data_IF_386785443159
#
_entry.id   IF_386785443159
#
_cell.length_a   1.000
_cell.length_b   1.000
_cell.length_c   1.000
_cell.angle_alpha   90.00
_cell.angle_beta   90.00
_cell.angle_gamma   90.00
#
_symmetry.space_group_name_H-M   'P 1'
#
loop_
_entity.id
_entity.type
_entity.pdbx_description
1 polymer ?
#
# COMPACT_ATOMS: atom_id res chain seq x y z
N UNK A 1 -2.86 8.51 -23.80
CA UNK A 1 -2.14 8.90 -22.50
C UNK A 1 -0.72 9.09 -22.62
N UNK A 2 0.04 7.90 -22.80
CA UNK A 2 1.57 8.13 -23.20
C UNK A 2 2.11 9.13 -24.61
N UNK A 3 1.13 8.96 -25.54
CA UNK A 3 1.73 9.94 -26.83
C UNK A 3 0.75 11.06 -26.73
N UNK A 4 -0.16 11.48 -25.43
CA UNK A 4 -0.44 13.01 -25.09
C UNK A 4 0.10 13.74 -24.07
N UNK A 5 1.22 12.62 -23.53
CA UNK A 5 2.10 13.78 -22.08
C UNK A 5 3.08 14.00 -23.23
N UNK A 6 3.54 12.83 -24.34
CA UNK A 6 4.72 13.37 -25.03
C UNK A 6 5.05 14.61 -26.10
N UNK A 7 3.94 14.79 -26.37
CA UNK A 7 3.46 15.94 -27.36
C UNK A 7 3.60 17.31 -26.88
N UNK A 8 3.04 17.41 -25.20
CA UNK A 8 3.12 18.34 -24.53
C UNK A 8 4.78 18.46 -23.80
N UNK A 9 5.08 17.36 -23.46
CA UNK A 9 6.83 17.67 -22.57
C UNK A 9 7.81 16.71 -23.31
N UNK A 10 9.13 17.19 -23.22
CA UNK A 10 10.25 16.61 -23.47
C UNK A 10 10.59 15.96 -22.52
N UNK A 11 10.56 14.47 -22.49
CA UNK A 11 11.53 13.98 -21.29
C UNK A 11 12.99 14.41 -21.08
N UNK A 12 13.48 15.00 -20.58
CA UNK A 12 15.29 15.02 -20.04
C UNK A 12 16.04 13.86 -19.85
N UNK A 13 15.68 13.40 -18.57
CA UNK A 13 15.93 12.06 -17.93
C UNK A 13 15.62 11.82 -16.53
N UNK A 14 15.91 9.97 -15.83
CA UNK A 14 15.32 9.78 -14.67
C UNK A 14 15.56 10.30 -13.72
N UNK A 15 15.31 11.31 -12.76
CA UNK A 15 16.09 12.22 -11.36
C UNK A 15 15.43 10.48 -10.18
N UNK A 16 14.54 9.61 -10.06
CA UNK A 16 13.82 8.88 -9.52
C UNK A 16 13.17 7.40 -9.34
N UNK A 17 13.88 6.34 -8.87
CA UNK A 17 12.93 5.47 -8.85
C UNK A 17 12.92 4.82 -7.62
N UNK A 18 11.16 4.63 -7.50
CA UNK A 18 10.61 3.79 -5.98
C UNK A 18 10.12 2.41 -6.64
N UNK A 19 9.52 1.91 -5.96
CA UNK A 19 9.09 0.78 -5.57
C UNK A 19 8.00 0.54 -6.95
N UNK A 20 6.96 1.64 -6.64
CA UNK A 20 5.96 1.81 -7.80
C UNK A 20 6.21 2.88 -8.91
N UNK A 21 7.09 3.31 -8.81
CA UNK A 21 7.33 4.83 -9.94
C UNK A 21 8.21 5.03 -10.13
N UNK A 22 8.45 5.61 -11.20
CA UNK A 22 9.87 6.55 -12.04
C UNK A 22 9.14 7.92 -11.84
N UNK A 23 10.08 9.07 -11.60
CA UNK A 23 10.48 9.79 -11.76
C UNK A 23 11.34 10.71 -12.90
N UNK A 24 10.61 11.27 -13.91
CA UNK A 24 11.75 12.12 -14.88
C UNK A 24 11.57 13.88 -14.59
N UNK A 25 12.77 14.29 -15.13
CA UNK A 25 12.69 15.39 -15.30
C UNK A 25 12.02 15.78 -16.79
N UNK A 26 10.99 16.47 -16.68
CA UNK A 26 10.68 16.89 -18.20
C UNK A 26 10.84 17.98 -18.56
N UNK A 27 10.53 18.62 -19.37
CA UNK A 27 10.41 20.27 -20.19
C UNK A 27 9.32 20.27 -20.96
N UNK A 28 8.37 21.60 -20.41
CA UNK A 28 7.52 21.89 -21.34
C UNK A 28 7.84 22.37 -22.63
N UNK A 29 7.16 21.71 -23.83
CA UNK A 29 7.97 22.47 -25.12
C UNK A 29 7.49 23.43 -25.50
N UNK A 30 5.79 24.17 -24.51
CA UNK A 30 5.41 25.44 -24.82
C UNK A 30 5.90 26.38 -24.41
N UNK A 31 6.58 26.37 -22.57
CA UNK A 31 6.84 27.13 -21.66
C UNK A 31 8.18 27.22 -21.59
N UNK A 32 9.08 26.30 -21.58
CA UNK A 32 10.43 25.99 -22.15
C UNK A 32 10.27 25.32 -20.18
N UNK A 33 9.22 25.09 -19.28
CA UNK A 33 9.65 25.17 -18.07
C UNK A 33 10.05 23.90 -17.79
N UNK A 34 10.62 23.28 -16.74
CA UNK A 34 11.22 22.05 -16.25
C UNK A 34 9.79 21.59 -15.47
N UNK A 35 9.75 20.12 -14.95
CA UNK A 35 9.36 19.78 -14.52
C UNK A 35 9.44 18.54 -13.91
N UNK A 36 8.87 17.74 -12.47
CA UNK A 36 8.94 16.38 -12.44
C UNK A 36 7.99 15.86 -12.62
N UNK A 37 7.86 14.43 -13.31
CA UNK A 37 6.58 13.86 -13.97
C UNK A 37 6.97 12.52 -13.13
N UNK A 38 5.89 11.73 -12.54
CA UNK A 38 5.83 10.66 -11.99
C UNK A 38 5.20 9.50 -12.76
N UNK A 39 6.01 8.49 -13.51
CA UNK A 39 5.30 7.12 -14.30
C UNK A 39 5.14 5.79 -13.32
N UNK A 40 3.77 6.42 -12.88
CA UNK A 40 3.76 4.58 -12.60
C UNK A 40 3.68 3.50 -13.52
N UNK A 41 4.06 2.45 -12.88
CA UNK A 41 4.74 1.69 -13.51
C UNK A 41 3.35 0.37 -13.92
N UNK A 42 3.13 0.56 -14.93
CA UNK A 42 1.57 0.04 -15.18
C UNK A 42 1.14 -1.24 -15.30
N UNK A 43 1.87 -2.19 -14.96
CA UNK A 43 1.91 -4.05 -15.03
C UNK A 43 3.87 -3.72 -14.57
N UNK A 44 3.78 -4.55 -13.67
CA UNK A 44 4.68 -5.55 -12.79
C UNK A 44 4.96 -6.47 -13.86
N UNK A 45 6.14 -6.09 -14.87
CA UNK A 45 6.44 -7.16 -16.03
C UNK A 45 6.66 -8.56 -15.62
N UNK A 46 7.09 -8.63 -14.42
CA UNK A 46 7.52 -9.83 -13.20
C UNK A 46 6.54 -9.94 -12.80
N UNK A 47 5.26 -10.61 -12.07
CA UNK A 47 4.62 -11.46 -11.06
C UNK A 47 6.37 -11.71 -10.28
N UNK A 48 6.12 -11.26 -9.01
CA UNK A 48 6.68 -11.38 -7.78
C UNK A 48 6.95 -12.92 -8.26
N UNK A 49 7.82 -13.89 -8.19
CA UNK A 49 8.06 -15.27 -7.52
C UNK A 49 6.95 -15.52 -6.73
N UNK A 50 6.57 -16.84 -6.40
CA UNK A 50 5.62 -17.08 -5.45
C UNK A 50 6.15 -17.34 -4.08
N UNK A 51 7.31 -17.71 -4.27
CA UNK A 51 8.34 -18.13 -2.96
C UNK A 51 8.36 -15.88 -2.30
N UNK A 52 8.90 -15.23 -3.37
CA UNK A 52 9.18 -14.19 -2.73
C UNK A 52 8.14 -13.17 -1.97
N UNK A 53 6.51 -14.33 -2.57
CA UNK A 53 5.12 -13.25 -2.00
C UNK A 53 4.99 -13.62 -0.39
N UNK A 54 5.36 -15.28 -0.94
CA UNK A 54 5.20 -16.12 0.79
C UNK A 54 6.35 -15.77 1.81
N UNK A 55 7.43 -15.23 1.51
CA UNK A 55 8.34 -14.59 2.37
C UNK A 55 8.24 -13.06 2.95
N UNK A 56 7.67 -12.36 1.72
CA UNK A 56 6.69 -11.29 2.37
C UNK A 56 5.81 -11.15 3.32
N UNK A 57 4.70 -12.30 3.04
CA UNK A 57 3.63 -12.28 3.45
C UNK A 57 4.05 -12.97 5.11
N UNK A 58 4.59 -13.81 5.20
CA UNK A 58 5.59 -14.72 6.25
C UNK A 58 5.85 -13.01 7.44
N UNK A 59 6.49 -12.34 6.98
CA UNK A 59 7.54 -11.02 7.58
C UNK A 59 6.32 -10.28 7.68
N UNK A 60 5.04 -10.42 7.30
CA UNK A 60 3.87 -8.95 7.65
C UNK A 60 3.52 -10.10 8.91
N UNK A 61 2.82 -11.12 8.81
CA UNK A 61 2.32 -11.94 9.73
C UNK A 61 3.38 -11.97 11.10
N UNK A 62 4.60 -12.27 10.64
CA UNK A 62 5.13 -12.28 12.46
C UNK A 62 5.32 -10.72 12.55
N UNK A 63 5.73 -9.69 12.10
CA UNK A 63 5.36 -8.36 12.73
C UNK A 63 3.85 -8.02 13.15
N UNK A 64 2.93 -8.54 12.75
CA UNK A 64 1.70 -8.24 13.24
C UNK A 64 1.18 -9.58 14.71
N UNK A 65 1.64 -10.44 14.58
CA UNK A 65 1.93 -11.04 16.15
C UNK A 65 2.45 -10.61 16.83
N UNK A 66 3.45 -10.22 16.59
CA UNK A 66 4.57 -9.34 17.46
C UNK A 66 3.49 -7.91 18.28
N UNK A 67 2.60 -7.43 17.37
CA UNK A 67 1.93 -5.94 17.70
C UNK A 67 1.04 -6.27 18.17
N UNK A 68 0.71 -7.42 17.98
CA UNK A 68 -1.19 -8.06 18.37
C UNK A 68 -1.04 -8.56 20.30
N UNK A 69 0.08 -9.63 19.91
CA UNK A 69 0.76 -10.29 21.75
C UNK A 69 1.33 -9.10 22.40
N UNK A 70 1.25 -8.08 21.80
CA UNK A 70 1.67 -6.53 22.64
C UNK A 70 0.03 -5.74 22.93
N UNK A 71 -0.99 -6.28 22.41
CA UNK A 71 -2.10 -5.39 22.51
C UNK A 71 -2.11 -4.21 21.92
N UNK A 72 -1.52 -4.14 20.64
CA UNK A 72 -1.56 -3.37 19.90
C UNK A 72 -1.96 -3.56 18.20
N UNK A 73 -3.29 -3.05 18.15
CA UNK A 73 -3.55 -3.38 16.73
C UNK A 73 -2.82 -1.93 15.46
N UNK A 74 -2.42 -2.46 14.26
CA UNK A 74 -2.19 -1.63 13.18
C UNK A 74 -3.36 -0.91 12.45
N UNK A 75 -4.32 -1.32 12.50
CA UNK A 75 -5.66 -0.50 11.56
C UNK A 75 -5.15 -0.11 10.40
N UNK A 76 -4.03 -0.01 9.67
CA UNK A 76 -3.97 0.58 9.00
C UNK A 76 -2.80 -0.41 7.79
N UNK A 77 -3.21 -1.37 7.57
CA UNK A 77 -2.23 -2.37 6.92
C UNK A 77 -2.62 -2.23 5.16
N UNK A 78 -1.95 -1.26 4.73
CA UNK A 78 -2.08 -1.73 2.71
C UNK A 78 -0.25 -1.80 2.65
N UNK A 79 -0.48 -1.86 0.70
CA UNK A 79 0.75 -1.67 0.07
C UNK A 79 1.51 -0.42 0.28
N UNK A 80 1.21 0.35 0.51
CA UNK A 80 2.09 1.89 1.17
C UNK A 80 2.74 1.68 2.37
N UNK A 81 2.32 0.70 3.15
CA UNK A 81 2.70 0.57 4.49
C UNK A 81 3.89 -0.49 5.10
N UNK A 82 3.31 -1.64 3.82
CA UNK A 82 4.76 -2.43 3.53
C UNK A 82 6.00 -2.08 2.97
N UNK A 83 7.22 -1.87 3.89
CA UNK A 83 8.48 -1.15 3.47
C UNK A 83 9.15 -2.60 3.08
N UNK A 84 9.92 -2.96 1.55
CA UNK A 84 10.49 -3.91 1.32
C UNK A 84 11.93 -2.76 1.10
N UNK A 85 12.81 -3.75 1.32
CA UNK A 85 14.72 -3.52 1.11
C UNK A 85 14.94 -5.01 0.97
N UNK A 86 15.66 -5.13 -0.27
CA UNK A 86 15.90 -6.32 -0.41
C UNK A 86 14.97 -7.42 -0.50
N UNK A 87 14.76 -8.37 0.52
CA UNK A 87 14.36 -9.46 1.55
C UNK A 87 13.62 -8.90 2.52
N UNK A 88 14.18 -7.89 2.98
CA UNK A 88 13.53 -7.46 4.65
C UNK A 88 12.38 -6.75 4.31
N UNK A 89 11.21 -7.19 5.37
CA UNK A 89 9.81 -6.33 5.34
C UNK A 89 10.07 -6.09 6.18
N UNK A 90 8.97 -4.41 6.39
CA UNK A 90 8.89 -3.76 7.70
C UNK A 90 7.53 -3.07 7.78
N UNK A 91 7.08 -3.43 8.39
CA UNK A 91 5.71 -2.84 8.56
C UNK A 91 5.98 -0.93 9.25
N UNK A 92 5.33 0.07 8.57
CA UNK A 92 5.34 1.06 8.71
C UNK A 92 3.75 2.04 8.92
N UNK A 93 3.92 3.21 9.38
CA UNK A 93 3.00 3.81 9.71
C UNK A 93 2.33 3.70 10.75
N UNK A 94 2.78 3.86 12.07
CA UNK A 94 1.97 3.39 13.31
C UNK A 94 0.92 5.02 13.59
N UNK A 95 0.94 5.65 13.01
CA UNK A 95 0.13 6.66 13.65
C UNK A 95 -1.60 6.63 13.77
N UNK A 96 -1.87 5.27 12.84
CA UNK A 96 -3.25 4.75 13.42
C UNK A 96 -3.15 3.69 14.38
N UNK A 97 -2.37 2.82 15.27
CA UNK A 97 -2.69 2.04 16.06
C UNK A 97 -3.80 2.17 17.03
N UNK A 98 -3.80 1.19 18.12
CA UNK A 98 -4.87 1.35 19.04
C UNK A 98 -4.25 0.24 20.02
N UNK A 99 -4.59 0.35 20.90
CA UNK A 99 -4.87 -1.05 22.07
C UNK A 99 -5.97 -1.55 21.74
N UNK A 100 -5.88 -3.01 22.04
CA UNK A 100 -6.63 -4.44 21.87
C UNK A 100 -7.65 -4.10 23.00
N UNK A 101 -7.40 -3.31 23.99
CA UNK A 101 -8.04 -3.61 25.83
C UNK A 101 -9.01 -2.30 25.47
N UNK A 102 -8.69 -1.60 24.79
CA UNK A 102 -9.26 0.01 24.25
C UNK A 102 -10.65 -0.55 24.33
N UNK A 103 -11.86 0.05 25.15
CA UNK A 103 -13.25 0.08 25.17
C UNK A 103 -14.38 0.48 24.16
N UNK A 104 -15.06 -0.54 23.49
CA UNK A 104 -15.99 -0.25 22.11
C UNK A 104 -16.61 0.74 22.99
N UNK A 105 -17.17 1.37 21.30
CA UNK A 105 -16.83 1.23 20.31
C UNK A 105 -15.48 2.13 19.91
N UNK A 106 -14.57 1.91 19.25
CA UNK A 106 -13.11 2.00 18.44
C UNK A 106 -13.79 3.12 17.53
N UNK A 107 -12.42 4.23 17.08
CA UNK A 107 -13.02 4.61 15.54
C UNK A 107 -13.61 4.23 14.38
N UNK A 108 -14.62 4.78 13.72
CA UNK A 108 -14.77 3.45 12.72
C UNK A 108 -14.25 4.09 11.52
N UNK A 109 -13.98 5.85 11.33
CA UNK A 109 -13.10 6.23 9.80
C UNK A 109 -12.01 5.89 10.02
N UNK A 110 -11.48 4.54 10.01
CA UNK A 110 -9.83 4.12 9.57
C UNK A 110 -9.66 3.14 8.59
N UNK A 111 -8.51 3.46 8.48
CA UNK A 111 -7.46 2.61 6.97
C UNK A 111 -8.22 3.16 5.54
N UNK A 112 -7.30 3.05 4.76
CA UNK A 112 -8.04 2.98 3.32
C UNK A 112 -9.19 1.84 2.98
N UNK A 113 -10.32 2.57 2.27
CA UNK A 113 -11.65 1.85 2.19
C UNK A 113 -11.13 -0.10 1.55
N UNK A 114 -10.37 0.17 0.54
CA UNK A 114 -10.33 -1.51 0.09
C UNK A 114 -9.54 -2.44 1.12
N UNK A 115 -8.92 -1.94 2.20
CA UNK A 115 -8.34 -3.05 3.03
C UNK A 115 -9.04 -3.42 4.25
N UNK A 116 -10.45 -2.67 4.49
CA UNK A 116 -11.31 -2.29 5.34
C UNK A 116 -11.76 -4.13 5.56
N UNK A 117 -11.45 -4.58 7.03
CA UNK A 117 -12.80 -5.63 7.43
C UNK A 117 -14.34 -5.57 6.92
N UNK A 118 -14.86 -6.62 6.73
CA UNK A 118 -16.36 -6.32 6.44
C UNK A 118 -16.78 -6.04 8.08
N UNK A 119 -16.38 -6.36 9.24
CA UNK A 119 -16.78 -5.68 10.58
C UNK A 119 -16.04 -4.46 10.51
N UNK A 120 -14.96 -4.08 10.37
CA UNK A 120 -15.02 -2.46 10.19
C UNK A 120 -15.89 -1.51 9.27
N UNK A 121 -16.56 -1.76 7.90
CA UNK A 121 -17.56 -1.47 6.87
C UNK A 121 -18.97 -1.58 8.09
N UNK A 122 -19.25 -2.63 8.25
CA UNK A 122 -20.58 -3.06 8.67
C UNK A 122 -21.10 -2.58 10.24
N UNK A 123 -19.64 -2.17 11.23
CA UNK A 123 -19.84 -2.59 12.79
C UNK A 123 -19.72 -0.38 12.88
N UNK A 124 -20.14 -0.03 14.15
CA UNK A 124 -19.70 0.94 14.70
C UNK A 124 -18.56 0.59 15.64
N UNK A 125 -17.42 0.70 15.29
CA UNK A 125 -16.71 0.35 16.04
C UNK A 125 -15.97 -0.96 16.56
N UNK A 126 -16.74 -1.86 16.22
CA UNK A 126 -16.53 -3.27 16.88
C UNK A 126 -15.74 -4.09 16.40
N UNK A 127 -14.64 -3.64 16.40
CA UNK A 127 -13.36 -4.71 15.56
C UNK A 127 -12.26 -4.59 16.68
N UNK A 128 -11.23 -6.25 16.22
CA UNK A 128 -10.15 -6.56 16.87
C UNK A 128 -9.12 -6.68 15.90
N UNK A 129 -8.22 -7.22 16.76
CA UNK A 129 -6.71 -7.67 15.72
C UNK A 129 -6.96 -8.14 14.36
N UNK A 130 -8.08 -8.76 14.67
CA UNK A 130 -8.34 -9.96 13.19
C UNK A 130 -8.40 -8.96 12.03
N UNK A 131 -8.66 -7.61 11.96
CA UNK A 131 -9.14 -6.54 11.52
C UNK A 131 -7.49 -6.73 10.37
N UNK A 132 -6.16 -6.88 11.07
CA UNK A 132 -5.12 -6.29 10.30
C UNK A 132 -4.92 -7.74 9.36
N UNK A 133 -5.36 -9.23 9.95
CA UNK A 133 -5.36 -10.23 9.01
C UNK A 133 -6.03 -10.18 8.19
N UNK A 134 -6.68 -9.79 7.88
CA UNK A 134 -8.11 -9.36 6.74
C UNK A 134 -7.52 -8.70 5.50
N UNK A 135 -6.39 -7.38 5.84
CA UNK A 135 -6.08 -6.40 5.32
C UNK A 135 -4.99 -7.15 5.01
N UNK A 136 -4.21 -7.99 5.69
CA UNK A 136 -2.92 -8.85 5.02
C UNK A 136 -3.19 -9.58 4.47
N UNK A 137 -4.50 -10.53 4.01
CA UNK A 137 -4.99 -11.04 3.18
C UNK A 137 -4.77 -10.35 1.85
N UNK A 138 -5.81 -8.95 1.39
CA UNK A 138 -6.20 -8.03 0.43
C UNK A 138 -4.62 -7.89 -0.14
N UNK A 139 -3.43 -7.44 0.84
CA UNK A 139 -2.29 -7.29 0.28
C UNK A 139 -1.71 -8.43 -0.44
N UNK A 140 -1.63 -9.76 0.04
CA UNK A 140 -1.26 -10.70 -0.60
C UNK A 140 -1.85 -10.91 -2.01
N UNK A 141 -2.74 -10.89 -2.05
CA UNK A 141 -3.88 -10.71 -3.29
C UNK A 141 -3.31 -10.32 -4.32
N UNK A 142 -2.97 -8.60 -4.04
CA UNK A 142 -2.29 -7.64 -4.60
C UNK A 142 -1.04 -7.73 -5.23
N UNK A 143 -0.28 -8.42 -4.35
CA UNK A 143 1.12 -8.78 -4.44
C UNK A 143 1.21 -9.91 -5.45
N UNK A 144 -0.10 -10.64 -5.26
CA UNK A 144 -0.27 -11.68 -6.54
C UNK A 144 -0.21 -12.03 -7.62
N UNK A 145 -1.30 -10.73 -7.88
CA UNK A 145 -2.48 -10.14 -8.82
C UNK A 145 -1.85 -8.62 -9.80
N UNK A 146 -1.26 -8.04 -9.34
CA UNK A 146 -0.76 -6.76 -9.19
C UNK A 146 -2.34 -5.78 -9.53
N UNK A 147 -3.25 -6.59 -8.56
CA UNK A 147 -4.68 -5.94 -8.56
C UNK A 147 -5.06 -5.83 -7.12
N UNK A 148 -6.15 -4.70 -6.69
CA UNK A 148 -6.83 -4.62 -5.25
C UNK A 148 -7.83 -5.91 -5.31
N UNK A 149 -8.21 -6.75 -4.74
CA UNK A 149 -8.81 -7.43 -3.78
C UNK A 149 -10.55 -6.89 -3.66
N UNK A 150 -10.46 -5.75 -3.72
CA UNK A 150 -11.75 -5.44 -3.20
C UNK A 150 -11.22 -3.43 -4.05
N UNK A 151 -11.26 -3.83 -5.10
CA UNK A 151 -11.42 -2.22 -5.56
C UNK A 151 -12.62 -1.78 -5.08
N UNK A 152 -12.82 -0.56 -4.41
CA UNK A 152 -13.86 0.60 -4.38
C UNK A 152 -14.34 1.20 -5.51
N UNK A 153 -15.48 1.42 -5.74
CA UNK A 153 -16.19 2.66 -6.54
C UNK A 153 -16.63 3.46 -5.85
N UNK A 154 -15.94 4.75 -6.93
CA UNK A 154 -16.46 5.91 -6.09
C UNK A 154 -17.70 6.51 -6.52
#
# INVERSE_FOLDING_TARGET
MIREFQSKYKVECKIGEGTFSEVFKCQSKDSGQRIAAKRLKRSYKRSLAESKVKNILYQILRGLDHLHSNGIIHRDIKPENILIQKDLVKIGDLGSVSGAYKKEPRSYYIATRWYRSPECLLTVGCYGSKMDIWASGCVFFELLTSKPLFAGEN
#
